data_IF_410156039069
#
_entry.id   IF_410156039069
#
_cell.length_a   1.000
_cell.length_b   1.000
_cell.length_c   1.000
_cell.angle_alpha   90.00
_cell.angle_beta   90.00
_cell.angle_gamma   90.00
#
_symmetry.space_group_name_H-M   'P 1'
#
loop_
_entity.id
_entity.type
_entity.pdbx_description
1 polymer ?
#
# COMPACT_ATOMS: atom_id res chain seq x y z
N UNK A 1 -8.77 1.23 2.22
CA UNK A 1 -8.25 2.55 1.56
C UNK A 1 -8.45 3.08 3.26
N UNK A 2 -7.31 4.07 3.24
CA UNK A 2 -6.98 4.96 4.54
C UNK A 2 -8.00 6.02 4.27
N UNK A 3 -8.09 6.77 2.99
CA UNK A 3 -9.00 7.97 3.75
C UNK A 3 -9.85 8.27 2.19
N UNK A 4 -11.43 8.83 2.08
CA UNK A 4 -11.62 9.02 1.00
C UNK A 4 -11.67 10.50 0.92
N UNK A 5 -10.80 11.41 1.65
CA UNK A 5 -11.01 12.95 1.25
C UNK A 5 -9.21 13.20 1.17
N UNK A 6 -8.26 12.66 1.58
CA UNK A 6 -6.59 12.92 1.42
C UNK A 6 -6.46 11.98 -0.27
N UNK A 7 -5.71 12.91 -1.08
CA UNK A 7 -5.42 12.89 -1.75
C UNK A 7 -4.69 11.73 -2.02
N UNK A 8 -4.13 11.35 -1.41
CA UNK A 8 -3.16 10.05 -1.58
C UNK A 8 -4.32 8.76 -0.80
N UNK A 9 -5.26 8.56 -0.66
CA UNK A 9 -6.32 8.08 -0.58
C UNK A 9 -6.85 7.51 -1.67
N UNK A 10 -7.72 8.87 -2.50
CA UNK A 10 -8.29 9.10 -3.76
C UNK A 10 -7.38 8.49 -4.89
N UNK A 11 -5.60 9.13 -5.11
CA UNK A 11 -5.30 8.67 -6.30
C UNK A 11 -4.64 7.31 -5.86
N UNK A 12 -4.52 6.64 -4.73
CA UNK A 12 -3.90 5.38 -4.98
C UNK A 12 -5.42 4.34 -5.11
N UNK A 13 -6.41 4.80 -4.88
CA UNK A 13 -7.77 3.85 -4.82
C UNK A 13 -7.91 3.98 -6.09
N UNK A 14 -7.86 5.01 -7.47
CA UNK A 14 -8.29 5.52 -8.25
C UNK A 14 -7.78 4.90 -9.45
N UNK A 15 -6.18 4.68 -8.99
CA UNK A 15 -5.07 4.03 -9.58
C UNK A 15 -5.33 2.60 -9.86
N UNK A 16 -5.53 2.00 -8.58
CA UNK A 16 -6.30 0.69 -8.90
C UNK A 16 -7.38 0.57 -9.38
N UNK A 17 -8.86 0.94 -8.95
CA UNK A 17 -9.80 0.45 -9.90
C UNK A 17 -9.59 1.08 -11.51
N UNK A 18 -9.15 1.92 -11.60
CA UNK A 18 -8.90 1.83 -13.39
C UNK A 18 -7.90 0.87 -13.64
N UNK A 19 -7.24 0.95 -13.48
CA UNK A 19 -6.35 -0.39 -13.97
C UNK A 19 -6.82 -1.51 -14.00
N UNK A 20 -7.75 -2.04 -12.88
CA UNK A 20 -8.59 -3.01 -12.63
C UNK A 20 -9.54 -3.29 -14.31
N UNK A 21 -9.98 -2.55 -14.15
CA UNK A 21 -10.83 -2.36 -15.26
C UNK A 21 -10.45 -2.05 -16.52
N UNK A 22 -9.57 -1.39 -16.71
CA UNK A 22 -9.16 -1.02 -17.93
C UNK A 22 -8.19 -2.23 -18.25
N UNK A 23 -7.93 -2.91 -18.18
CA UNK A 23 -6.72 -3.98 -18.44
C UNK A 23 -7.14 -5.39 -18.16
N UNK A 24 -7.74 -5.50 -17.16
CA UNK A 24 -8.06 -7.06 -16.12
C UNK A 24 -9.37 -7.51 -16.30
N UNK A 25 -10.55 -7.25 -17.27
CA UNK A 25 -11.92 -7.70 -17.54
C UNK A 25 -12.25 -8.64 -16.55
N UNK A 26 -11.61 -9.93 -16.39
CA UNK A 26 -11.55 -10.99 -15.44
C UNK A 26 -11.65 -10.74 -14.14
N UNK A 27 -10.74 -9.60 -13.79
CA UNK A 27 -10.92 -9.12 -11.85
C UNK A 27 -12.34 -8.27 -12.28
N UNK A 28 -13.48 -9.14 -11.08
CA UNK A 28 -14.26 -7.90 -10.33
C UNK A 28 -14.20 -7.33 -8.93
N UNK A 29 -14.26 -6.22 -9.01
CA UNK A 29 -13.76 -5.13 -7.83
C UNK A 29 -15.18 -5.20 -6.97
N UNK A 30 -15.25 -6.32 -6.14
CA UNK A 30 -16.76 -6.61 -5.54
C UNK A 30 -16.90 -5.35 -4.17
N UNK A 31 -16.37 -4.60 -3.95
CA UNK A 31 -16.17 -3.61 -2.90
C UNK A 31 -15.21 -2.67 -2.61
N UNK A 32 -15.55 -1.32 -2.55
CA UNK A 32 -14.29 -0.60 -1.89
C UNK A 32 -14.59 0.04 -0.36
N UNK A 33 -13.66 -0.36 0.82
CA UNK A 33 -14.06 0.09 2.03
C UNK A 33 -13.11 0.89 2.01
N UNK A 34 -13.05 1.81 3.29
CA UNK A 34 -12.58 2.75 4.08
C UNK A 34 -12.12 2.66 5.83
N UNK A 35 -11.14 2.19 6.01
CA UNK A 35 -10.64 1.84 7.14
C UNK A 35 -9.84 3.22 8.28
N UNK A 36 -9.64 4.52 7.86
CA UNK A 36 -9.56 5.23 8.21
C UNK A 36 -7.62 5.43 7.86
N UNK A 37 -7.05 4.43 7.35
CA UNK A 37 -5.90 4.26 7.80
C UNK A 37 -5.36 3.49 9.39
N UNK A 38 -6.40 2.70 9.91
CA UNK A 38 -6.61 2.52 11.34
C UNK A 38 -6.39 0.74 11.04
N UNK A 39 -5.53 0.04 11.71
CA UNK A 39 -5.49 -1.61 11.09
C UNK A 39 -6.61 -2.23 12.30
N UNK A 40 -6.77 -1.99 13.52
CA UNK A 40 -8.31 -2.70 13.91
C UNK A 40 -9.40 -2.57 12.97
N UNK A 41 -9.52 -1.54 12.74
CA UNK A 41 -10.84 -0.95 12.08
C UNK A 41 -10.74 -1.74 10.60
N UNK A 42 -9.66 -1.61 9.52
CA UNK A 42 -9.51 -2.18 8.53
C UNK A 42 -9.51 -3.72 8.66
N UNK A 43 -9.19 -4.47 9.66
CA UNK A 43 -9.27 -6.51 10.00
C UNK A 43 -10.72 -6.18 10.13
N UNK A 44 -11.31 -5.47 11.36
CA UNK A 44 -12.85 -5.88 10.81
C UNK A 44 -13.76 -5.97 9.98
N UNK A 45 -13.18 -5.11 8.90
CA UNK A 45 -13.56 -4.57 7.77
C UNK A 45 -13.51 -5.80 6.98
N UNK A 46 -12.20 -6.38 6.54
CA UNK A 46 -11.71 -7.47 5.89
C UNK A 46 -12.59 -8.42 6.43
N UNK A 47 -12.68 -8.84 7.61
CA UNK A 47 -13.52 -10.01 8.21
C UNK A 47 -14.84 -9.72 7.50
N UNK A 48 -15.84 -9.01 7.49
CA UNK A 48 -17.09 -8.41 6.89
C UNK A 48 -16.74 -9.37 5.48
N UNK A 49 -15.78 -8.66 4.91
CA UNK A 49 -16.07 -8.48 3.80
C UNK A 49 -15.69 -10.06 3.01
N UNK A 50 -14.41 -10.66 3.92
CA UNK A 50 -14.79 -12.34 3.30
C UNK A 50 -16.24 -12.93 3.65
N UNK A 51 -16.55 -12.67 4.73
CA UNK A 51 -17.55 -13.28 5.02
C UNK A 51 -18.71 -13.03 3.98
N UNK A 52 -19.09 -11.89 3.54
CA UNK A 52 -20.15 -11.31 2.39
C UNK A 52 -19.62 -11.95 1.01
N UNK A 53 -18.49 -12.49 0.61
CA UNK A 53 -17.49 -12.82 -0.61
C UNK A 53 -16.79 -14.00 -0.62
N UNK A 54 -17.72 -15.13 0.05
CA UNK A 54 -16.77 -16.60 0.11
C UNK A 54 -15.78 -16.78 -1.22
N UNK A 55 -16.16 -15.95 -2.33
CA UNK A 55 -14.92 -16.68 -3.20
C UNK A 55 -14.16 -15.29 -3.51
N UNK A 56 -13.90 -14.22 -2.43
CA UNK A 56 -12.63 -13.43 -2.52
C UNK A 56 -11.45 -13.76 -2.83
N UNK A 57 -10.77 -13.82 -3.54
CA UNK A 57 -9.30 -13.68 -4.12
C UNK A 57 -8.31 -13.00 -3.73
N UNK A 58 -8.55 -11.52 -3.48
CA UNK A 58 -7.37 -10.77 -2.98
C UNK A 58 -7.90 -9.58 -2.65
N UNK A 59 -7.09 -8.85 -1.85
CA UNK A 59 -7.50 -7.34 -1.51
C UNK A 59 -6.27 -7.06 -1.33
N UNK A 60 -6.36 -5.51 -1.26
CA UNK A 60 -5.59 -4.47 -1.38
C UNK A 60 -5.70 -3.51 -0.25
N UNK A 61 -4.45 -2.76 0.64
CA UNK A 61 -3.82 -1.95 1.39
C UNK A 61 -3.50 -1.29 0.97
N UNK A 62 -4.26 0.02 0.99
CA UNK A 62 -3.37 1.42 -0.12
C UNK A 62 -2.80 2.26 1.08
N UNK A 63 -2.76 1.92 2.27
CA UNK A 63 -1.54 1.80 3.23
C UNK A 63 -1.25 1.22 4.24
N UNK A 64 -0.34 1.47 5.16
CA UNK A 64 0.83 0.31 6.33
C UNK A 64 -0.57 0.13 6.92
N UNK A 65 -1.49 0.94 7.90
CA UNK A 65 -2.15 0.68 8.65
C UNK A 65 -3.36 -0.38 7.91
N UNK A 66 -4.11 0.12 6.67
CA UNK A 66 -4.86 -0.15 6.22
C UNK A 66 -4.28 -1.94 5.87
N UNK A 67 -3.25 -1.93 5.11
CA UNK A 67 -2.34 -3.34 4.87
C UNK A 67 -2.39 -4.14 6.02
N UNK A 68 -1.90 -3.98 6.90
CA UNK A 68 -1.94 -4.64 8.18
C UNK A 68 -2.94 -4.85 8.47
N UNK A 69 -4.62 -4.44 8.70
CA UNK A 69 -5.70 -4.58 8.85
C UNK A 69 -6.34 -5.86 8.22
N UNK A 70 -5.72 -5.71 6.79
CA UNK A 70 -6.07 -6.62 5.62
C UNK A 70 -5.61 -7.72 6.40
N UNK A 71 -4.20 -8.13 6.22
CA UNK A 71 -3.18 -9.35 7.04
C UNK A 71 -4.02 -9.78 7.81
N UNK A 72 -4.23 -8.89 8.80
CA UNK A 72 -4.62 -9.58 10.37
C UNK A 72 -6.57 -10.24 10.01
N UNK A 73 -7.19 -9.87 9.20
CA UNK A 73 -8.24 -9.94 8.77
C UNK A 73 -8.29 -11.16 7.98
N UNK A 74 -6.92 -11.27 7.21
CA UNK A 74 -7.34 -12.54 6.20
C UNK A 74 -6.35 -14.20 7.29
N UNK A 75 -5.45 -12.77 8.02
CA UNK A 75 -5.26 -14.45 9.24
C UNK A 75 -6.19 -14.95 10.45
N UNK A 76 -6.94 -14.22 11.12
CA UNK A 76 -8.13 -14.81 11.90
C UNK A 76 -9.02 -15.56 11.06
N UNK A 77 -9.61 -15.24 9.41
CA UNK A 77 -10.17 -16.24 8.87
C UNK A 77 -9.33 -17.15 8.76
N UNK A 78 -8.70 -17.69 8.93
CA UNK A 78 -8.06 -19.07 8.35
C UNK A 78 -7.80 -18.93 6.69
N UNK A 79 -7.69 -17.86 6.26
CA UNK A 79 -7.46 -17.16 4.74
C UNK A 79 -5.69 -17.29 4.23
N UNK A 80 -5.17 -17.10 4.78
CA UNK A 80 -3.69 -17.38 4.72
C UNK A 80 -3.17 -17.92 3.12
N UNK A 81 -2.75 -17.76 2.42
CA UNK A 81 -2.60 -18.27 1.10
C UNK A 81 -3.71 -18.86 0.23
N UNK A 82 -4.70 -18.41 0.74
CA UNK A 82 -6.39 -18.93 0.08
C UNK A 82 -6.56 -17.53 -0.63
N UNK A 83 -6.32 -16.13 0.06
CA UNK A 83 -6.59 -14.87 -0.27
C UNK A 83 -5.58 -13.79 -0.64
N UNK A 84 -4.94 -13.65 -1.60
CA UNK A 84 -3.74 -12.63 -1.84
C UNK A 84 -3.93 -11.38 -1.40
N UNK A 85 -2.81 -10.82 -0.40
CA UNK A 85 -2.73 -9.58 0.16
C UNK A 85 -1.57 -8.83 -0.37
N UNK A 86 -2.05 -7.86 -1.02
CA UNK A 86 -1.17 -6.66 -1.40
C UNK A 86 -1.27 -5.51 -0.71
N UNK A 87 0.06 -4.58 -0.76
CA UNK A 87 0.10 -3.81 0.42
C UNK A 87 0.30 -2.50 -0.01
N UNK A 88 0.16 -1.43 0.82
CA UNK A 88 1.21 -0.36 1.03
C UNK A 88 2.24 0.25 1.68
N UNK A 89 3.49 1.00 1.37
CA UNK A 89 4.60 1.09 2.63
C UNK A 89 5.32 -0.23 2.87
N UNK A 90 6.13 -0.10 3.69
CA UNK A 90 7.03 -1.01 4.32
C UNK A 90 7.26 -1.22 5.42
N UNK A 91 6.19 -1.02 6.48
CA UNK A 91 6.24 -1.40 7.88
C UNK A 91 7.11 -2.90 7.93
N UNK A 92 7.73 -2.85 9.21
CA UNK A 92 8.05 -4.01 9.86
C UNK A 92 7.34 -5.30 9.57
N UNK A 93 5.63 -5.69 9.98
CA UNK A 93 5.08 -6.00 10.46
C UNK A 93 4.78 -6.70 8.35
N UNK A 94 5.16 -5.71 7.60
CA UNK A 94 4.36 -6.11 6.06
C UNK A 94 5.55 -6.73 5.62
N UNK A 95 6.91 -6.18 6.13
CA UNK A 95 8.16 -6.84 5.47
C UNK A 95 8.62 -8.76 5.84
N UNK A 96 8.17 -8.47 7.19
CA UNK A 96 7.91 -10.32 7.69
C UNK A 96 6.58 -10.83 7.43
N UNK A 97 6.09 -10.21 7.24
CA UNK A 97 4.93 -11.14 6.63
C UNK A 97 4.75 -11.59 4.88
N UNK A 98 5.80 -10.68 4.01
CA UNK A 98 6.44 -11.05 2.85
C UNK A 98 7.25 -12.02 2.54
N UNK A 99 8.48 -11.88 3.84
CA UNK A 99 9.22 -13.14 3.94
C UNK A 99 8.70 -14.41 4.54
N UNK A 100 7.52 -14.15 5.23
CA UNK A 100 7.14 -15.71 5.67
C UNK A 100 6.03 -16.08 4.70
N UNK A 101 5.58 -15.04 2.86
CA UNK A 101 4.73 -15.42 2.51
C UNK A 101 3.20 -14.79 2.99
N UNK A 102 3.45 -14.49 3.83
CA UNK A 102 1.18 -14.40 4.34
C UNK A 102 1.15 -13.28 3.50
N UNK A 103 2.13 -12.39 2.70
CA UNK A 103 1.89 -10.96 2.10
C UNK A 103 2.34 -11.53 0.44
N UNK A 104 2.08 -10.66 -0.28
CA UNK A 104 2.02 -11.02 -1.40
C UNK A 104 3.27 -10.30 -1.80
N UNK A 105 2.76 -9.11 -1.42
CA UNK A 105 4.29 -7.89 -1.76
C UNK A 105 3.29 -6.49 -1.76
N UNK A 106 3.82 -5.20 -1.63
CA UNK A 106 3.42 -3.87 -0.80
C UNK A 106 4.72 -3.06 -2.08
N UNK A 107 3.72 -1.94 -2.11
CA UNK A 107 4.52 -0.74 -2.89
C UNK A 107 5.08 -0.11 -1.78
N UNK A 108 6.87 -0.04 -1.89
CA UNK A 108 6.94 1.07 -1.01
C UNK A 108 7.38 2.44 -1.86
N UNK A 109 7.09 3.46 -0.39
CA UNK A 109 7.51 4.96 -1.06
C UNK A 109 9.11 5.12 -1.08
N UNK A 110 9.39 6.31 -0.86
CA UNK A 110 10.66 6.88 -0.78
C UNK A 110 10.40 8.06 0.22
N UNK A 111 10.09 7.92 1.63
CA UNK A 111 9.71 9.03 2.42
C UNK A 111 11.47 9.90 2.92
N UNK A 112 12.56 8.98 2.86
CA UNK A 112 13.87 9.45 3.20
C UNK A 112 14.12 10.62 2.01
N UNK A 113 13.93 10.28 1.01
CA UNK A 113 14.13 10.79 -0.14
C UNK A 113 12.96 12.44 -0.41
N UNK A 114 11.23 12.52 -0.11
CA UNK A 114 10.86 13.02 0.29
C UNK A 114 11.13 13.86 1.87
N UNK A 115 11.78 13.76 2.59
CA UNK A 115 12.08 14.83 3.78
C UNK A 115 13.25 15.22 3.09
N UNK A 116 14.27 15.06 2.57
CA UNK A 116 15.63 15.26 1.84
C UNK A 116 15.06 16.32 0.75
N UNK A 117 14.30 15.83 -0.31
CA UNK A 117 13.42 16.77 -1.24
C UNK A 117 13.23 18.34 -0.78
N UNK A 118 12.24 17.71 0.09
CA UNK A 118 11.78 19.27 1.29
C UNK A 118 12.16 20.06 1.50
N UNK A 119 13.90 19.69 2.23
CA UNK A 119 14.58 20.22 3.01
C UNK A 119 15.40 21.20 1.87
N UNK A 120 15.92 20.15 0.83
CA UNK A 120 16.61 21.19 -0.21
C UNK A 120 16.03 21.91 -1.03
N UNK A 121 14.51 21.93 -1.22
CA UNK A 121 13.89 22.87 -2.19
C UNK A 121 13.33 23.99 -1.36
N UNK A 122 13.35 23.95 0.20
CA UNK A 122 13.11 25.13 0.87
C UNK A 122 14.77 26.03 0.69
N UNK A 123 15.81 25.19 1.33
CA UNK A 123 16.93 26.14 0.85
C UNK A 123 17.11 26.53 -0.19
N UNK A 124 16.64 26.38 -1.66
CA UNK A 124 16.66 27.09 -2.84
C UNK A 124 15.79 27.95 -2.79
N UNK A 125 14.40 27.86 -2.69
CA UNK A 125 13.82 28.63 -2.26
C UNK A 125 13.90 30.34 -1.34
N UNK A 126 14.94 29.93 -0.23
CA UNK A 126 15.47 30.84 0.50
C UNK A 126 16.64 32.01 -0.37
N UNK A 127 17.04 31.48 -1.54
CA UNK A 127 17.91 31.47 -2.18
C UNK A 127 17.33 32.21 -3.38
N UNK A 128 16.22 32.14 -3.64
CA UNK A 128 15.35 32.53 -5.07
C UNK A 128 15.44 31.81 -5.84
N UNK A 129 15.82 30.94 -5.82
CA UNK A 129 15.92 30.05 -7.16
C UNK A 129 14.22 29.48 -7.79
N UNK A 130 14.40 29.12 -8.81
CA UNK A 130 13.04 28.73 -9.30
C UNK A 130 13.28 27.38 -8.91
N UNK A 131 11.89 26.73 -8.57
CA UNK A 131 11.56 25.11 -7.93
C UNK A 131 10.59 24.66 -9.26
N UNK A 132 10.54 22.94 -9.44
CA UNK A 132 9.55 22.70 -10.04
C UNK A 132 8.20 22.28 -9.19
N UNK A 133 7.19 22.80 -9.88
CA UNK A 133 5.77 22.34 -8.96
C UNK A 133 5.73 21.25 -8.78
N UNK A 134 6.47 20.26 -9.20
CA UNK A 134 6.03 18.85 -8.75
C UNK A 134 7.54 17.60 -8.67
N UNK A 135 7.89 17.05 -7.77
CA UNK A 135 8.77 16.48 -7.72
C UNK A 135 8.57 14.78 -7.42
N UNK A 136 8.71 13.94 -8.45
CA UNK A 136 8.67 12.85 -7.82
C UNK A 136 9.61 11.90 -7.28
N UNK A 137 8.97 11.57 -6.48
CA UNK A 137 10.13 10.95 -5.24
C UNK A 137 10.31 9.54 -5.70
N UNK A 138 9.34 9.00 -6.43
CA UNK A 138 9.40 7.47 -6.84
C UNK A 138 8.47 6.61 -6.21
N UNK A 139 8.67 4.95 -6.13
CA UNK A 139 8.05 4.13 -5.89
C UNK A 139 8.46 2.51 -6.26
N UNK A 140 8.68 1.87 -5.64
CA UNK A 140 8.89 0.81 -5.88
C UNK A 140 7.80 -0.50 -5.34
N UNK A 141 7.64 -1.72 -6.34
CA UNK A 141 6.96 -2.94 -5.22
C UNK A 141 8.22 -3.85 -5.18
N UNK A 142 8.23 -4.29 -4.22
CA UNK A 142 9.08 -5.18 -3.36
C UNK A 142 8.00 -6.35 -2.96
N UNK A 143 8.82 -7.34 -3.43
CA UNK A 143 8.20 -8.98 -2.79
C UNK A 143 9.44 -9.75 -1.87
N UNK A 144 8.94 -10.89 -2.13
CA UNK A 144 9.95 -12.17 -1.53
C UNK A 144 11.40 -12.24 -2.46
N UNK A 145 10.92 -11.80 -3.56
CA UNK A 145 11.87 -12.34 -4.76
C UNK A 145 13.12 -10.85 -4.63
N UNK A 146 12.48 -9.78 -4.49
CA UNK A 146 13.87 -8.74 -4.77
C UNK A 146 13.35 -7.43 -3.61
N UNK A 147 13.08 -8.44 -2.50
CA UNK A 147 12.81 -7.32 -1.16
C UNK A 147 14.42 -7.37 -0.46
N UNK A 148 15.64 -7.83 -0.74
CA UNK A 148 16.97 -7.77 -0.75
C UNK A 148 17.61 -7.31 -1.76
N UNK A 149 17.63 -6.68 -2.76
CA UNK A 149 17.99 -5.99 -3.93
C UNK A 149 18.48 -4.29 -3.24
N UNK A 150 19.78 -4.09 -3.29
CA UNK A 150 20.18 -2.79 -2.34
C UNK A 150 19.15 -1.76 -2.95
N UNK A 151 18.84 -1.40 -4.35
CA UNK A 151 17.57 -0.47 -4.64
C UNK A 151 16.30 -0.79 -3.77
N UNK A 152 16.00 -1.87 -3.27
CA UNK A 152 14.56 -1.93 -2.58
C UNK A 152 14.80 -1.58 -1.12
N UNK A 153 16.02 -2.12 -0.77
CA UNK A 153 16.19 -2.12 0.62
C UNK A 153 16.49 -0.31 0.80
N UNK A 154 17.43 0.37 -0.18
CA UNK A 154 17.06 1.84 0.62
C UNK A 154 16.28 2.68 0.80
N UNK A 155 14.79 2.16 0.19
CA UNK A 155 13.52 2.96 0.75
C UNK A 155 12.51 1.76 0.77
N UNK A 156 13.22 0.87 2.15
CA UNK A 156 12.37 0.78 3.11
C UNK A 156 12.73 1.25 4.46
N UNK A 157 11.99 1.39 5.25
CA UNK A 157 12.02 2.59 6.27
C UNK A 157 11.76 1.61 7.46
N UNK A 158 11.59 0.44 7.78
CA UNK A 158 11.23 -0.12 9.07
C UNK A 158 12.11 0.18 9.80
#
# INVERSE_FOLDING_TARGET
VHDQTSRTGIERRDGFVNRIKSKYPKITIVTVQYGGGDHLRSTDLTKAIIQSHPNLKGIFGANEGSAIGVLNGVKEMGKIGKIVVIGYDSGAQQIAAIRSGEMAGAITQNPVGIGYQVVASAVKALKGEKLPKFVDTGFYWYDKTNINDPKIQAVLYQ
#
